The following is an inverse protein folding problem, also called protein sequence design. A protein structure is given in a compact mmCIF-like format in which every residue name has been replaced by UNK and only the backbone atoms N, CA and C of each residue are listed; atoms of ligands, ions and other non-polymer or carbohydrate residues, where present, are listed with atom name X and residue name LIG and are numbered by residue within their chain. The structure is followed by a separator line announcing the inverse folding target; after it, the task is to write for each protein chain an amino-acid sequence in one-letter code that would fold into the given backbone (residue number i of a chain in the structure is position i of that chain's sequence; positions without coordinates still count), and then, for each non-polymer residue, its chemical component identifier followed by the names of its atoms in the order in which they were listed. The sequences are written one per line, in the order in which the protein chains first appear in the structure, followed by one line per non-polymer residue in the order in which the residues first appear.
data_IF_939886192176
#
_entry.id   IF_939886192176
#
_cell.length_a   1.000
_cell.length_b   1.000
_cell.length_c   1.000
_cell.angle_alpha   90.00
_cell.angle_beta   90.00
_cell.angle_gamma   90.00
#
_symmetry.space_group_name_H-M   'P 1'
#
loop_
_entity.id
_entity.type
_entity.pdbx_description
1 polymer ?
#
# COMPACT_ATOMS: atom_id res chain seq x y z
N UNK A 1 14.01 -31.06 61.39
CA UNK A 1 14.40 -29.97 60.63
C UNK A 1 14.94 -28.97 61.48
N UNK A 2 16.41 -28.74 62.25
CA UNK A 2 16.99 -28.09 62.62
C UNK A 2 16.74 -26.52 62.44
N UNK A 3 16.51 -25.61 63.11
CA UNK A 3 15.83 -24.08 62.92
C UNK A 3 17.09 -23.28 61.95
N UNK A 4 18.29 -23.93 61.97
CA UNK A 4 19.58 -23.41 60.59
C UNK A 4 18.93 -23.24 59.50
N UNK A 5 18.37 -25.01 59.29
CA UNK A 5 17.95 -25.37 58.19
C UNK A 5 16.23 -24.87 57.50
N UNK A 6 15.45 -24.44 58.64
CA UNK A 6 14.58 -23.53 58.33
C UNK A 6 14.66 -21.90 57.87
N UNK A 7 15.77 -21.52 58.43
CA UNK A 7 15.85 -20.26 58.44
C UNK A 7 17.31 -20.01 56.64
N UNK A 8 17.87 -20.93 56.86
CA UNK A 8 18.63 -21.10 55.41
C UNK A 8 17.63 -21.26 53.80
N UNK A 9 16.42 -21.92 54.44
CA UNK A 9 15.34 -22.41 53.55
C UNK A 9 14.34 -20.51 53.43
N UNK A 10 13.97 -20.21 53.96
CA UNK A 10 13.58 -18.84 54.05
C UNK A 10 14.07 -18.05 53.67
N UNK A 11 15.46 -17.85 54.03
CA UNK A 11 16.67 -16.71 52.98
C UNK A 11 16.87 -17.35 51.70
N UNK A 12 16.69 -18.33 51.51
CA UNK A 12 16.59 -18.82 49.71
C UNK A 12 15.80 -18.67 49.03
N UNK A 13 13.94 -18.70 49.62
CA UNK A 13 13.01 -18.35 49.11
C UNK A 13 12.97 -17.04 48.71
N UNK A 14 13.24 -16.44 49.72
CA UNK A 14 12.90 -14.79 49.76
C UNK A 14 13.91 -14.16 48.59
N UNK A 15 15.49 -15.11 48.59
CA UNK A 15 16.34 -14.09 47.51
C UNK A 15 15.62 -14.74 46.08
N UNK A 16 15.28 -15.78 45.75
CA UNK A 16 13.86 -16.35 44.65
C UNK A 16 13.61 -15.01 43.91
N UNK A 17 12.56 -15.05 45.38
CA UNK A 17 11.11 -14.07 45.22
C UNK A 17 11.74 -12.36 44.74
N UNK A 18 12.64 -12.10 45.44
CA UNK A 18 13.47 -10.71 44.60
C UNK A 18 14.44 -10.43 43.35
N UNK A 19 14.82 -12.06 43.02
CA UNK A 19 15.18 -12.18 41.55
C UNK A 19 14.92 -12.49 40.60
N UNK A 20 13.02 -12.25 40.42
CA UNK A 20 11.54 -12.19 39.78
C UNK A 20 11.36 -11.33 38.87
N UNK A 21 12.14 -10.34 38.91
CA UNK A 21 11.68 -8.78 38.31
C UNK A 21 13.49 -8.97 37.42
N UNK A 22 12.98 -10.12 36.10
CA UNK A 22 13.65 -10.16 35.27
C UNK A 22 12.91 -9.12 34.35
N UNK A 23 13.60 -8.06 34.03
CA UNK A 23 12.70 -6.93 32.89
C UNK A 23 13.05 -7.76 31.57
N UNK A 24 11.79 -8.49 31.24
CA UNK A 24 11.59 -8.93 29.74
C UNK A 24 11.05 -8.27 29.18
N UNK A 25 11.65 -7.03 28.60
CA UNK A 25 10.90 -5.93 28.14
C UNK A 25 11.28 -6.51 26.40
N UNK A 26 9.82 -7.04 26.12
CA UNK A 26 10.20 -7.66 24.46
C UNK A 26 10.42 -5.96 23.98
N UNK A 27 11.09 -5.54 22.59
CA UNK A 27 11.34 -4.85 22.19
C UNK A 27 9.85 -4.68 21.06
N UNK A 28 9.16 -3.77 21.69
CA UNK A 28 7.85 -3.73 21.22
C UNK A 28 7.97 -2.69 19.67
N UNK A 29 7.58 -3.73 18.60
CA UNK A 29 7.49 -3.72 17.67
C UNK A 29 6.82 -2.59 16.81
N UNK A 30 7.15 -1.78 16.55
CA UNK A 30 6.61 -0.23 16.02
C UNK A 30 5.91 -0.44 14.59
N UNK A 31 4.73 -0.50 14.07
CA UNK A 31 4.23 -0.53 13.21
C UNK A 31 4.95 1.08 11.91
N UNK A 32 5.53 0.66 10.81
CA UNK A 32 5.53 1.52 10.09
C UNK A 32 4.98 1.63 9.11
N UNK A 33 4.10 3.03 8.57
CA UNK A 33 3.61 3.61 7.37
C UNK A 33 3.69 3.83 6.33
N UNK A 34 3.89 3.44 4.98
CA UNK A 34 3.97 4.08 3.85
C UNK A 34 2.99 4.43 3.05
N UNK A 35 3.49 5.42 1.97
CA UNK A 35 3.06 5.96 0.89
C UNK A 35 3.68 6.36 -0.01
N UNK A 36 2.93 6.36 -1.13
CA UNK A 36 4.26 6.78 -2.65
C UNK A 36 3.84 8.09 -2.26
N UNK A 37 5.81 8.81 -2.66
CA UNK A 37 5.97 9.96 -2.92
C UNK A 37 6.51 10.05 -4.52
N UNK A 38 6.00 10.73 -5.37
CA UNK A 38 6.52 11.32 -6.67
C UNK A 38 6.09 12.59 -7.37
N UNK A 39 6.38 12.95 -7.95
CA UNK A 39 6.12 14.26 -8.64
C UNK A 39 5.34 13.94 -9.57
N UNK A 40 4.29 14.95 -9.64
CA UNK A 40 3.29 14.87 -10.90
C UNK A 40 3.39 14.94 -12.16
N UNK A 41 3.46 13.66 -12.77
CA UNK A 41 3.74 13.73 -14.80
C UNK A 41 3.86 14.87 -15.22
N UNK A 42 4.65 15.79 -15.71
CA UNK A 42 4.75 16.70 -16.67
C UNK A 42 4.49 16.44 -17.77
N UNK A 43 2.91 16.71 -18.28
CA UNK A 43 2.29 16.66 -19.93
C UNK A 43 2.84 17.75 -20.65
N UNK A 44 3.33 17.94 -21.89
CA UNK A 44 3.76 18.81 -23.00
C UNK A 44 2.61 18.77 -23.94
N UNK A 45 2.73 19.91 -24.50
CA UNK A 45 2.54 19.53 -26.29
C UNK A 45 1.14 19.29 -26.30
N UNK A 46 0.19 19.31 -25.35
CA UNK A 46 -1.46 18.71 -25.53
C UNK A 46 -2.08 20.11 -24.91
N UNK A 47 -3.17 20.70 -25.58
CA UNK A 47 -4.14 21.09 -25.31
C UNK A 47 -5.14 21.14 -24.71
N UNK A 48 -5.28 22.01 -23.79
CA UNK A 48 -7.04 21.50 -22.73
C UNK A 48 -7.85 21.71 -23.60
N UNK A 49 -8.74 20.70 -22.88
CA UNK A 49 -10.26 20.18 -23.53
C UNK A 49 -11.47 20.62 -22.69
N UNK A 50 -12.39 21.27 -23.09
CA UNK A 50 -13.71 21.63 -22.48
C UNK A 50 -14.65 20.29 -21.99
N UNK A 51 -13.81 19.53 -20.98
CA UNK A 51 -14.13 18.62 -20.79
C UNK A 51 -14.34 18.50 -18.88
N UNK A 52 -15.14 18.40 -18.29
CA UNK A 52 -15.01 18.09 -16.54
C UNK A 52 -14.87 16.38 -16.52
N UNK A 53 -14.23 16.00 -15.99
CA UNK A 53 -13.62 14.66 -15.10
C UNK A 53 -13.86 14.58 -13.64
N UNK A 54 -14.73 13.80 -13.41
CA UNK A 54 -14.91 12.83 -12.38
C UNK A 54 -13.93 11.77 -11.69
N UNK A 55 -13.12 12.11 -10.94
CA UNK A 55 -12.73 10.79 -10.74
C UNK A 55 -13.19 9.55 -9.71
N UNK A 56 -13.44 8.56 -9.75
CA UNK A 56 -14.23 7.52 -9.26
C UNK A 56 -13.41 6.85 -8.05
N UNK A 57 -13.64 6.40 -7.33
CA UNK A 57 -13.29 5.42 -6.18
C UNK A 57 -12.82 4.00 -7.00
N UNK A 58 -11.35 3.58 -7.10
CA UNK A 58 -11.00 2.77 -7.56
C UNK A 58 -11.17 1.24 -6.63
N UNK A 59 -11.94 0.52 -7.18
CA UNK A 59 -12.03 -0.86 -6.89
C UNK A 59 -10.54 -1.96 -5.97
N UNK A 60 -10.35 -2.30 -5.32
CA UNK A 60 -9.55 -3.26 -5.23
C UNK A 60 -9.73 -4.58 -5.21
N UNK A 61 -8.58 -5.59 -6.03
CA UNK A 61 -9.26 -6.92 -6.02
C UNK A 61 -9.04 -7.19 -4.68
N UNK A 62 -9.40 -8.73 -3.79
CA UNK A 62 -9.47 -8.51 -2.50
C UNK A 62 -8.18 -8.95 -2.00
N UNK A 63 -7.87 -9.37 -2.62
CA UNK A 63 -6.07 -9.88 -1.80
C UNK A 63 -5.62 -8.89 -1.68
N UNK A 64 -5.41 -7.58 -2.17
CA UNK A 64 -4.98 -6.32 -2.28
C UNK A 64 -5.69 -5.61 -1.42
N UNK A 65 -7.20 -5.97 -0.87
CA UNK A 65 -7.80 -4.97 -0.21
C UNK A 65 -7.68 -4.71 1.01
N UNK A 66 -6.53 -4.15 1.65
CA UNK A 66 -6.04 -3.70 3.11
C UNK A 66 -4.66 -2.78 2.69
N UNK A 67 -4.75 -2.34 4.15
CA UNK A 67 -3.18 -1.31 4.21
C UNK A 67 -2.24 -2.20 4.67
N UNK A 68 -2.45 -3.52 4.47
CA UNK A 68 -0.81 -4.28 4.38
C UNK A 68 -0.33 -4.57 3.16
N UNK A 69 1.28 -3.98 3.17
CA UNK A 69 1.97 -4.80 2.16
C UNK A 69 1.93 -6.25 2.08
N UNK A 70 1.26 -6.52 0.47
CA UNK A 70 1.46 -8.12 0.05
C UNK A 70 2.83 -8.26 -0.51
N UNK A 71 3.10 -9.38 -0.15
CA UNK A 71 4.20 -10.35 -0.64
C UNK A 71 4.04 -11.16 -1.32
N UNK A 72 5.04 -11.65 -2.65
CA UNK A 72 4.73 -12.69 -3.29
C UNK A 72 6.01 -13.52 -3.56
N UNK A 73 6.51 -14.81 -3.09
CA UNK A 73 7.64 -15.73 -3.23
C UNK A 73 7.08 -16.86 -4.38
N UNK A 74 5.86 -17.24 -5.42
CA UNK A 74 5.88 -18.13 -5.75
C UNK A 74 4.51 -17.79 -6.34
N UNK A 75 4.38 -18.42 -7.78
CA UNK A 75 3.27 -18.33 -8.65
C UNK A 75 1.76 -18.83 -7.37
N UNK A 76 1.34 -19.22 -6.32
CA UNK A 76 0.17 -19.64 -5.40
C UNK A 76 0.62 -18.79 -4.38
N UNK A 77 1.66 -18.01 -3.58
CA UNK A 77 2.03 -18.10 -2.22
C UNK A 77 1.57 -16.01 -2.67
N UNK A 78 0.93 -15.41 -1.33
CA UNK A 78 0.55 -14.23 -0.96
C UNK A 78 1.03 -14.18 -0.06
N UNK A 79 1.92 -13.28 1.09
CA UNK A 79 0.99 -13.27 2.38
C UNK A 79 2.14 -11.76 2.38
N UNK A 80 1.50 -11.26 4.00
CA UNK A 80 1.85 -9.51 4.18
C UNK A 80 2.87 -9.38 5.70
N UNK A 81 3.27 -8.35 4.81
CA UNK A 81 4.16 -7.49 6.41
C UNK A 81 3.12 -7.04 7.42
N UNK A 82 3.67 -7.96 8.86
CA UNK A 82 2.91 -7.27 9.64
C UNK A 82 3.10 -5.90 10.72
N UNK A 83 4.46 -5.47 10.74
CA UNK A 83 4.62 -4.11 10.78
C UNK A 83 5.13 -3.21 9.50
N UNK A 84 4.95 -3.28 8.72
CA UNK A 84 4.93 -2.75 7.45
C UNK A 84 3.49 -2.37 6.84
N UNK A 85 2.94 -1.19 6.65
CA UNK A 85 1.42 -1.05 6.37
C UNK A 85 1.28 0.29 5.26
N UNK A 86 0.93 -0.22 4.05
CA UNK A 86 -0.01 1.11 3.45
C UNK A 86 -0.48 1.95 4.53
N UNK A 87 -0.45 3.53 4.51
CA UNK A 87 -1.06 4.54 5.31
C UNK A 87 -2.61 4.48 4.56
N UNK A 88 -2.88 4.50 3.80
CA UNK A 88 -3.82 4.33 2.87
C UNK A 88 -4.10 2.94 1.84
N UNK A 89 -5.78 2.32 2.00
CA UNK A 89 -5.96 1.82 0.95
C UNK A 89 -5.52 1.65 -0.36
N UNK A 90 -4.78 0.27 -1.10
CA UNK A 90 -4.64 0.98 -2.40
C UNK A 90 -5.29 1.71 -3.51
N UNK A 91 -6.57 1.35 -3.51
CA UNK A 91 -7.97 1.93 -3.86
C UNK A 91 -7.52 3.55 -3.65
N UNK A 92 -7.94 3.84 -2.56
CA UNK A 92 -8.00 5.58 -2.41
C UNK A 92 -6.65 5.96 -2.89
N UNK A 93 -5.78 5.24 -2.82
CA UNK A 93 -4.41 6.02 -2.68
C UNK A 93 -4.15 5.99 -4.55
N UNK A 94 -4.32 4.98 -5.24
CA UNK A 94 -4.59 5.43 -6.82
C UNK A 94 -5.60 6.32 -7.15
N UNK A 95 -7.11 6.24 -6.43
CA UNK A 95 -7.54 7.21 -6.88
C UNK A 95 -7.02 8.88 -6.83
N UNK A 96 -6.41 8.83 -5.26
CA UNK A 96 -6.13 10.45 -5.04
C UNK A 96 -4.59 10.94 -6.08
N UNK A 97 -4.09 9.43 -6.20
CA UNK A 97 -3.17 9.92 -6.85
C UNK A 97 -2.93 10.35 -8.58
N UNK A 98 -3.79 10.01 -8.99
CA UNK A 98 -4.31 9.67 -10.25
C UNK A 98 -5.47 10.84 -10.81
N UNK A 99 -5.99 11.08 -9.76
CA UNK A 99 -7.01 12.50 -9.38
C UNK A 99 -5.68 14.28 -9.62
N UNK A 100 -4.89 14.15 -8.53
CA UNK A 100 -3.74 14.68 -8.48
C UNK A 100 -3.49 15.16 -9.64
N UNK A 101 -2.60 13.86 -10.29
CA UNK A 101 -2.05 14.36 -11.43
C UNK A 101 -2.92 15.00 -12.44
N UNK A 102 -4.25 14.16 -12.92
CA UNK A 102 -4.64 14.93 -14.06
C UNK A 102 -5.07 15.94 -13.72
N UNK A 103 -5.58 16.56 -12.92
CA UNK A 103 -5.92 18.18 -12.01
C UNK A 103 -5.07 19.00 -12.41
N UNK A 104 -3.41 18.53 -11.76
CA UNK A 104 -1.67 18.99 -12.59
C UNK A 104 -1.73 19.12 -13.68
N UNK A 105 -2.16 18.50 -14.93
CA UNK A 105 -2.20 18.10 -16.45
C UNK A 105 -2.50 19.30 -16.90
N UNK A 106 -3.65 20.10 -16.41
CA UNK A 106 -4.38 21.02 -16.91
C UNK A 106 -4.68 21.13 -17.77
N UNK A 107 -5.23 19.68 -18.52
CA UNK A 107 -6.06 19.68 -19.16
C UNK A 107 -7.49 19.77 -19.55
N UNK A 108 -8.11 19.59 -18.67
CA UNK A 108 -9.25 19.32 -17.98
C UNK A 108 -9.66 21.06 -17.55
N UNK A 109 -11.39 20.48 -17.88
CA UNK A 109 -11.87 22.42 -17.26
C UNK A 109 -12.09 21.99 -15.79
N UNK A 110 -12.29 20.87 -15.53
CA UNK A 110 -12.61 20.89 -14.17
C UNK A 110 -12.03 19.04 -13.94
N UNK A 111 -11.30 19.03 -12.85
CA UNK A 111 -10.95 17.50 -12.10
C UNK A 111 -11.63 17.32 -10.79
N UNK A 112 -12.75 16.50 -10.80
CA UNK A 112 -13.53 16.66 -9.64
C UNK A 112 -13.37 15.17 -8.48
N UNK A 113 -13.59 15.10 -7.33
CA UNK A 113 -13.65 14.00 -6.57
C UNK A 113 -14.91 13.05 -6.74
N UNK A 114 -14.70 11.74 -6.59
CA UNK A 114 -16.08 10.89 -6.35
C UNK A 114 -17.13 11.48 -5.85
N UNK A 115 -16.74 12.06 -4.66
CA UNK A 115 -18.28 12.65 -3.81
C UNK A 115 -18.52 13.96 -4.65
N UNK A 116 -18.22 14.66 -5.49
CA UNK A 116 -18.94 15.32 -6.08
C UNK A 116 -20.16 15.76 -6.42
N UNK A 117 -20.72 16.36 -6.01
CA UNK A 117 -22.50 16.38 -6.87
C UNK A 117 -22.47 17.04 -8.41
N UNK A 118 -21.77 17.34 -8.50
CA UNK A 118 -21.85 18.13 -10.01
C UNK A 118 -21.25 17.38 -10.73
N UNK A 119 -22.60 17.85 -12.13
CA UNK A 119 -22.54 16.93 -12.80
C UNK A 119 -21.48 17.18 -13.84
N UNK A 120 -20.89 16.08 -13.91
CA UNK A 120 -19.62 15.93 -15.04
C UNK A 120 -19.60 15.50 -16.74
N UNK A 121 -18.97 15.54 -17.35
CA UNK A 121 -18.99 15.16 -18.66
C UNK A 121 -18.58 13.88 -18.81
N UNK A 122 -17.35 13.54 -18.22
CA UNK A 122 -16.59 11.99 -18.26
C UNK A 122 -16.27 11.38 -16.57
N UNK A 123 -16.37 10.23 -16.45
CA UNK A 123 -16.17 9.75 -15.38
C UNK A 123 -15.16 8.34 -15.77
N UNK A 124 -13.96 8.69 -14.64
CA UNK A 124 -12.52 7.51 -15.01
C UNK A 124 -13.16 6.78 -13.23
N UNK A 125 -13.23 5.57 -14.09
CA UNK A 125 -13.65 4.61 -13.29
C UNK A 125 -11.77 3.57 -13.17
N UNK A 126 -12.30 2.29 -12.73
CA UNK A 126 -11.45 1.24 -12.62
C UNK A 126 -10.86 0.13 -11.02
N UNK A 127 -10.08 -0.27 -11.52
CA UNK A 127 -9.51 -1.29 -10.29
C UNK A 127 -8.21 -1.21 -9.86
N UNK A 128 -7.63 -1.60 -8.94
CA UNK A 128 -6.62 -2.00 -8.70
C UNK A 128 -6.36 -3.69 -8.87
N UNK A 129 -5.97 -4.00 -9.51
CA UNK A 129 -5.91 -5.15 -9.84
C UNK A 129 -4.49 -5.95 -8.92
N UNK A 130 -2.92 -5.48 -9.24
CA UNK A 130 -1.84 -5.98 -8.51
C UNK A 130 -2.05 -4.73 -7.80
N UNK A 131 -1.02 -5.32 -6.48
CA UNK A 131 -0.37 -4.00 -5.57
C UNK A 131 0.13 -4.79 -4.73
N UNK A 132 1.68 -4.87 -5.08
CA UNK A 132 2.55 -6.47 -4.47
C UNK A 132 3.78 -6.10 -4.70
N UNK A 133 5.12 -6.73 -3.61
CA UNK A 133 6.38 -6.75 -3.81
C UNK A 133 6.26 -8.64 -4.50
N UNK A 134 6.65 -8.42 -5.51
CA UNK A 134 7.27 -9.65 -6.21
C UNK A 134 8.47 -9.86 -5.94
N UNK A 135 9.07 -11.00 -5.24
CA UNK A 135 10.45 -11.22 -5.01
C UNK A 135 11.10 -12.41 -6.62
N UNK A 136 11.00 -11.78 -6.90
CA UNK A 136 11.95 -12.45 -8.43
C UNK A 136 13.28 -13.25 -8.06
N UNK A 137 13.74 -13.99 -8.90
CA UNK A 137 15.10 -14.08 -9.31
C UNK A 137 15.69 -13.00 -9.40
N UNK A 138 15.60 -11.99 -10.31
CA UNK A 138 16.85 -10.71 -10.34
C UNK A 138 16.68 -10.05 -9.18
N UNK A 139 15.44 -9.96 -8.47
CA UNK A 139 15.33 -9.27 -7.53
C UNK A 139 13.82 -8.53 -7.35
N UNK A 140 13.91 -8.04 -5.84
CA UNK A 140 12.70 -7.12 -5.54
C UNK A 140 12.14 -6.86 -6.57
N UNK A 141 10.94 -6.51 -6.65
CA UNK A 141 9.73 -6.10 -7.45
C UNK A 141 8.51 -5.25 -7.17
N UNK A 142 8.35 -4.46 -7.26
CA UNK A 142 6.71 -3.52 -7.19
C UNK A 142 6.31 -3.61 -8.54
N UNK A 143 5.15 -4.33 -8.24
CA UNK A 143 4.42 -4.17 -8.84
C UNK A 143 2.51 -3.87 -9.02
N UNK A 144 2.47 -2.71 -9.86
CA UNK A 144 1.17 -2.12 -10.01
C UNK A 144 0.61 -2.41 -11.08
N UNK A 145 -0.77 -2.81 -11.30
CA UNK A 145 -1.73 -3.33 -11.96
C UNK A 145 -2.88 -2.99 -11.98
N UNK A 146 -3.35 -1.19 -12.61
CA UNK A 146 -4.76 -0.76 -12.68
C UNK A 146 -5.35 -0.63 -14.34
N UNK A 147 -6.68 -1.31 -14.05
CA UNK A 147 -7.45 -0.99 -15.20
C UNK A 147 -8.24 0.04 -14.96
N UNK A 148 -8.45 1.02 -16.07
CA UNK A 148 -9.11 2.44 -16.15
C UNK A 148 -9.75 1.98 -17.28
N UNK A 149 -11.38 2.81 -17.03
CA UNK A 149 -11.96 3.07 -18.09
C UNK A 149 -12.70 4.39 -17.86
N UNK A 150 -12.57 5.20 -19.22
CA UNK A 150 -13.13 6.63 -19.34
C UNK A 150 -14.55 5.99 -19.85
N UNK A 151 -15.51 6.88 -19.39
CA UNK A 151 -17.23 7.07 -19.42
C UNK A 151 -17.95 8.15 -19.68
N UNK A 152 -18.60 8.22 -20.76
CA UNK A 152 -19.49 9.14 -21.26
C UNK A 152 -20.74 9.49 -20.05
N UNK A 153 -20.78 10.49 -19.46
CA UNK A 153 -21.89 10.65 -18.24
C UNK A 153 -23.22 11.43 -19.20
N UNK A 154 -23.02 11.69 -20.66
CA UNK A 154 -23.98 12.70 -21.45
C UNK A 154 -24.25 11.31 -22.28
N UNK A 155 -24.29 10.43 -22.63
CA UNK A 155 -24.35 9.24 -23.89
C UNK A 155 -25.32 8.51 -22.90
N UNK A 156 -26.88 8.97 -23.42
CA UNK A 156 -27.56 7.29 -23.61
C UNK A 156 -27.52 6.29 -23.64
N UNK A 157 -26.92 5.93 -24.36
CA UNK A 157 -26.61 4.21 -25.24
C UNK A 157 -25.51 3.81 -24.65
N UNK A 158 -25.81 2.94 -23.38
CA UNK A 158 -24.89 2.31 -22.89
C UNK A 158 -24.22 1.84 -23.46
N UNK A 159 -24.28 1.20 -24.29
CA UNK A 159 -23.48 0.42 -25.37
C UNK A 159 -21.87 1.37 -25.89
N UNK A 160 -22.21 2.86 -26.08
CA UNK A 160 -21.41 3.64 -25.90
C UNK A 160 -21.16 4.49 -25.18
N UNK A 161 -21.27 4.40 -23.98
CA UNK A 161 -20.89 4.96 -22.65
C UNK A 161 -18.94 4.55 -22.65
N UNK A 162 -18.74 3.85 -22.55
CA UNK A 162 -17.26 3.57 -22.69
C UNK A 162 -16.44 3.65 -23.93
N UNK A 163 -15.60 5.23 -23.65
CA UNK A 163 -15.11 6.13 -24.61
C UNK A 163 -13.71 5.31 -24.75
N UNK A 164 -12.97 4.50 -23.54
CA UNK A 164 -11.67 4.03 -23.60
C UNK A 164 -11.45 2.98 -22.14
N UNK A 165 -11.16 1.82 -22.35
CA UNK A 165 -10.21 1.03 -21.71
C UNK A 165 -9.09 0.52 -21.70
N UNK A 166 -8.66 0.15 -20.99
CA UNK A 166 -6.97 -0.35 -20.89
C UNK A 166 -6.54 -0.41 -19.47
N UNK A 167 -5.64 -1.70 -19.42
CA UNK A 167 -4.90 -2.00 -18.35
C UNK A 167 -3.89 -1.70 -18.36
N UNK A 168 -3.26 -0.92 -17.35
CA UNK A 168 -2.00 -0.11 -17.05
C UNK A 168 -1.31 -1.27 -16.13
N UNK A 169 0.05 -1.85 -16.71
CA UNK A 169 1.00 -2.43 -15.82
C UNK A 169 2.09 -1.72 -15.90
N UNK A 170 2.35 -1.01 -14.73
CA UNK A 170 3.90 -0.13 -14.45
C UNK A 170 4.74 -1.18 -14.28
N UNK A 171 5.86 -0.23 -15.31
CA UNK A 171 7.33 -1.43 -15.28
C UNK A 171 7.71 -1.36 -13.67
N UNK A 172 8.41 -2.75 -13.01
CA UNK A 172 8.41 -3.19 -12.05
C UNK A 172 9.69 -2.66 -11.77
N UNK A 173 9.88 -1.82 -10.79
CA UNK A 173 10.98 -0.50 -10.32
C UNK A 173 11.57 -2.12 -9.56
N UNK A 174 13.11 -2.08 -9.95
CA UNK A 174 14.21 -3.59 -9.58
C UNK A 174 14.56 -2.82 -8.54
N UNK A 175 14.59 -3.41 -7.11
CA UNK A 175 15.27 -3.46 -5.75
C UNK A 175 16.55 -4.42 -6.56
N UNK A 176 17.72 -4.17 -6.20
CA UNK A 176 18.87 -5.11 -6.18
C UNK A 176 19.10 -5.83 -4.96
N UNK A 177 18.81 -7.11 -5.26
CA UNK A 177 18.81 -7.97 -3.97
C UNK A 177 19.69 -7.69 -3.21
N UNK A 178 20.99 -7.87 -3.48
CA UNK A 178 22.71 -7.06 -2.67
C UNK A 178 22.47 -6.10 -1.74
N UNK A 179 21.73 -4.96 -2.69
CA UNK A 179 21.55 -3.77 -1.32
C UNK A 179 20.34 -3.70 -0.28
N UNK A 180 19.52 -4.85 -0.56
CA UNK A 180 18.36 -4.75 0.26
C UNK A 180 18.48 -5.60 1.52
N UNK A 181 17.98 -5.50 2.84
CA UNK A 181 17.93 -6.16 3.84
C UNK A 181 17.13 -7.21 3.43
N UNK A 182 17.33 -8.70 3.40
CA UNK A 182 16.10 -9.92 3.73
C UNK A 182 15.35 -9.38 3.96
N UNK A 183 14.04 -10.04 3.39
CA UNK A 183 12.90 -10.04 4.07
C UNK A 183 12.44 -10.37 5.51
N UNK A 184 13.25 -11.86 5.71
CA UNK A 184 13.33 -12.05 7.52
C UNK A 184 14.02 -11.33 8.00
N UNK A 185 14.71 -10.55 7.95
CA UNK A 185 15.01 -9.40 8.60
C UNK A 185 14.52 -7.47 8.54
N UNK A 186 13.63 -7.50 7.85
CA UNK A 186 12.44 -6.41 7.91
C UNK A 186 11.35 -6.93 8.34
N UNK A 187 10.97 -7.80 8.66
CA UNK A 187 10.05 -8.65 9.26
C UNK A 187 10.35 -9.30 10.97
N UNK A 188 11.63 -9.00 11.17
CA UNK A 188 12.26 -9.13 12.62
C UNK A 188 12.67 -7.57 13.23
N UNK A 189 13.03 -7.04 11.91
CA UNK A 189 13.11 -5.41 12.27
C UNK A 189 12.35 -4.11 11.54
N UNK A 190 11.66 -4.24 12.23
CA UNK A 190 10.51 -2.91 11.64
C UNK A 190 10.87 -1.59 11.02
N UNK A 191 12.61 -1.55 11.66
CA UNK A 191 13.32 -0.10 11.37
C UNK A 191 14.17 -0.31 10.03
N UNK A 192 13.85 -1.68 9.54
CA UNK A 192 14.69 -1.83 8.32
C UNK A 192 14.17 -1.56 6.79
N UNK A 193 14.26 0.09 6.38
CA UNK A 193 13.24 0.03 5.04
C UNK A 193 12.69 -0.75 4.14
N UNK A 194 11.72 -0.88 3.47
CA UNK A 194 11.29 -1.54 2.65
C UNK A 194 11.57 -0.51 1.07
N UNK A 195 12.26 -1.18 0.15
CA UNK A 195 12.55 -0.78 -1.05
C UNK A 195 11.98 -0.80 -2.22
#
# INVERSE_FOLDING_TARGET
MDDKTRMWLLCLSILVIMGGCLNLKQPRNRVQHYTLEYASPQIRDLKPIPVSLQVERFSVAPIYNTNRIIYREGPFKRDEYFYHKWRANPGDMVTDFLRRDMRNSDLFEAVLPYDSNVRVSCALEGSVDEFVEWDGPEGWKAVLTVTVALMSNNEPDVSRQVLFQNELRLPPLISHKETAPSRQSRQKNPSAPIY
#
